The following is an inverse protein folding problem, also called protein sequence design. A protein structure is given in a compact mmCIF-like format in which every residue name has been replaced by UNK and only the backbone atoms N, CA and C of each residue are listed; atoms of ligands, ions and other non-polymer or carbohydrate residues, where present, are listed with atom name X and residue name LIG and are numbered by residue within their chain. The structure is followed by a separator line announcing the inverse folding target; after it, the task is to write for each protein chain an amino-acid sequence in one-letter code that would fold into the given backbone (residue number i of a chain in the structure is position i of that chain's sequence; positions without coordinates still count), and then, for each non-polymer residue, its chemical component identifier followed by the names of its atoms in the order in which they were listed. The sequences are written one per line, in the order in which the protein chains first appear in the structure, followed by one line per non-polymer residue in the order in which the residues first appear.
data_IF_669715375829
#
_entry.id   IF_669715375829
#
_cell.length_a   1.000
_cell.length_b   1.000
_cell.length_c   1.000
_cell.angle_alpha   90.00
_cell.angle_beta   90.00
_cell.angle_gamma   90.00
#
_symmetry.space_group_name_H-M   'P 1'
#
loop_
_entity.id
_entity.type
_entity.pdbx_description
1 polymer ?
#
# COMPACT_ATOMS: atom_id res chain seq x y z
N UNK A 1 25.04 1.75 -0.76
CA UNK A 1 23.77 2.44 -1.18
C UNK A 1 23.91 1.92 -3.03
N UNK A 2 22.35 2.14 -2.50
CA UNK A 2 21.39 2.27 -4.04
C UNK A 2 21.84 2.93 -4.75
N UNK A 3 21.24 3.07 -6.24
CA UNK A 3 21.17 4.35 -7.00
C UNK A 3 20.21 5.62 -6.49
N UNK A 4 19.55 5.10 -6.27
CA UNK A 4 17.88 5.81 -5.42
C UNK A 4 18.67 6.69 -4.50
N UNK A 5 19.37 5.89 -3.32
CA UNK A 5 19.58 6.71 -2.08
C UNK A 5 20.67 7.43 -2.89
N UNK A 6 22.15 7.32 -3.53
CA UNK A 6 22.72 8.12 -4.27
C UNK A 6 22.30 9.39 -4.75
N UNK A 7 21.33 9.56 -5.86
CA UNK A 7 20.58 10.36 -6.27
C UNK A 7 19.95 11.29 -5.53
N UNK A 8 19.37 11.27 -4.57
CA UNK A 8 18.82 11.58 -3.27
C UNK A 8 19.82 12.44 -2.30
N UNK A 9 20.51 11.82 -2.17
CA UNK A 9 21.74 12.28 -1.28
C UNK A 9 22.28 13.38 -1.87
N UNK A 10 22.93 13.31 -3.04
CA UNK A 10 23.91 14.59 -3.51
C UNK A 10 23.00 15.70 -4.03
N UNK A 11 21.48 14.83 -4.35
CA UNK A 11 20.64 16.71 -4.82
C UNK A 11 19.34 17.13 -3.64
N UNK A 12 19.67 16.21 -2.21
CA UNK A 12 19.08 17.10 -1.44
C UNK A 12 18.84 18.05 -0.49
N UNK A 13 19.78 18.50 0.06
CA UNK A 13 19.32 20.29 -0.10
C UNK A 13 19.32 21.08 -1.20
N UNK A 14 19.60 20.68 -2.34
CA UNK A 14 18.65 21.47 -3.29
C UNK A 14 17.45 21.01 -3.59
N UNK A 15 16.91 19.52 -3.52
CA UNK A 15 15.15 19.87 -3.74
C UNK A 15 15.04 20.26 -2.60
N UNK A 16 15.27 20.43 -1.45
CA UNK A 16 14.51 21.04 -0.51
C UNK A 16 14.50 22.51 -0.83
N UNK A 17 15.33 23.81 -1.30
CA UNK A 17 15.58 24.66 -1.52
C UNK A 17 15.22 24.90 -2.26
N UNK A 18 14.78 24.25 -3.88
CA UNK A 18 14.57 24.70 -5.26
C UNK A 18 12.51 24.55 -5.28
N UNK A 19 12.30 23.13 -4.56
CA UNK A 19 11.07 22.26 -4.72
C UNK A 19 10.16 22.28 -3.74
N UNK A 20 10.67 23.07 -2.29
CA UNK A 20 10.20 23.27 -0.97
C UNK A 20 8.86 22.15 -0.99
N UNK A 21 9.74 20.91 -0.79
CA UNK A 21 8.66 19.81 -0.74
C UNK A 21 7.74 19.81 0.41
N UNK A 22 7.06 18.98 0.57
CA UNK A 22 5.92 19.11 2.13
C UNK A 22 6.25 18.32 2.89
N UNK A 23 6.63 18.27 4.21
CA UNK A 23 6.69 17.91 5.54
C UNK A 23 6.91 16.13 5.43
N UNK A 24 6.06 15.43 4.59
CA UNK A 24 5.90 13.90 4.50
C UNK A 24 6.89 13.51 3.16
N UNK A 25 7.35 14.30 2.31
CA UNK A 25 8.04 13.98 1.77
C UNK A 25 9.54 14.57 2.06
N UNK A 26 9.84 15.18 3.03
CA UNK A 26 11.40 15.33 3.68
C UNK A 26 11.72 14.09 4.72
N UNK A 27 10.21 13.95 5.36
CA UNK A 27 10.35 13.00 6.06
C UNK A 27 11.11 11.49 5.49
N UNK A 28 10.47 11.19 4.60
CA UNK A 28 10.35 9.76 4.22
C UNK A 28 11.92 9.85 3.14
N UNK A 29 11.96 11.06 2.42
CA UNK A 29 13.51 11.21 1.67
C UNK A 29 14.76 11.03 2.87
N UNK A 30 14.52 11.99 4.03
CA UNK A 30 15.36 11.55 5.09
C UNK A 30 15.91 10.25 5.29
N UNK A 31 14.46 9.05 5.89
CA UNK A 31 14.79 8.03 6.39
C UNK A 31 15.51 7.49 5.19
N UNK A 32 14.91 7.19 3.50
CA UNK A 32 15.23 6.38 2.75
C UNK A 32 17.01 6.77 2.69
N UNK A 33 17.60 8.05 2.47
CA UNK A 33 18.70 8.15 2.73
C UNK A 33 19.91 7.44 3.34
N UNK A 34 18.75 7.73 4.39
CA UNK A 34 20.20 7.46 5.59
C UNK A 34 19.44 5.50 6.03
N UNK A 35 18.87 5.05 4.99
CA UNK A 35 18.47 3.66 5.11
C UNK A 35 19.93 2.58 5.55
N UNK A 36 19.90 1.87 6.32
CA UNK A 36 20.94 0.84 6.55
C UNK A 36 21.94 1.64 6.76
N UNK A 37 22.14 2.53 7.32
CA UNK A 37 23.66 3.27 7.50
C UNK A 37 24.02 2.86 9.13
N UNK A 38 24.97 2.13 9.28
CA UNK A 38 25.36 1.53 10.67
C UNK A 38 25.19 2.57 11.64
N UNK A 39 25.90 4.06 11.41
CA UNK A 39 26.10 4.71 12.35
C UNK A 39 24.58 5.24 13.29
N UNK A 40 23.59 4.94 12.61
CA UNK A 40 22.26 5.28 13.09
C UNK A 40 21.50 3.82 14.44
N UNK A 41 22.66 2.64 14.19
CA UNK A 41 22.46 1.29 15.15
C UNK A 41 21.91 0.30 14.08
N UNK A 42 22.08 -0.64 14.92
CA UNK A 42 21.55 -1.76 14.38
C UNK A 42 21.64 -3.06 15.51
N UNK A 43 21.35 -4.11 15.64
CA UNK A 43 21.59 -5.60 16.34
C UNK A 43 22.57 -6.12 15.75
N UNK A 44 23.57 -6.71 16.73
CA UNK A 44 24.28 -7.98 16.93
C UNK A 44 24.16 -9.26 16.93
N UNK A 45 24.17 -10.07 16.27
CA UNK A 45 24.11 -11.66 16.65
C UNK A 45 24.96 -12.09 16.33
N UNK A 46 25.57 -13.40 17.36
CA UNK A 46 26.85 -13.86 17.38
C UNK A 46 26.25 -15.82 16.93
N UNK A 47 26.72 -16.61 16.83
CA UNK A 47 26.59 -18.07 16.32
C UNK A 47 27.58 -18.46 17.32
N UNK A 48 26.95 -19.35 17.95
CA UNK A 48 27.46 -20.11 19.51
C UNK A 48 28.28 -21.20 18.98
N UNK A 49 27.93 -21.82 17.99
CA UNK A 49 28.74 -22.81 16.82
C UNK A 49 30.33 -22.13 16.56
N UNK A 50 30.26 -21.11 15.41
CA UNK A 50 30.95 -21.08 15.04
C UNK A 50 31.64 -19.45 14.93
N UNK A 51 31.34 -19.09 16.05
CA UNK A 51 31.90 -17.96 16.97
C UNK A 51 31.58 -16.67 15.24
N UNK A 52 30.69 -16.42 14.65
CA UNK A 52 30.45 -15.75 13.13
C UNK A 52 29.36 -15.19 14.16
N UNK A 53 30.00 -13.47 13.50
CA UNK A 53 29.05 -12.34 13.74
C UNK A 53 28.40 -11.70 12.72
N UNK A 54 27.42 -11.06 13.58
CA UNK A 54 26.18 -10.66 12.04
C UNK A 54 25.52 -9.45 12.81
N UNK A 55 26.21 -7.87 12.21
CA UNK A 55 25.47 -6.73 12.28
C UNK A 55 24.49 -6.66 11.38
N UNK A 56 23.06 -6.20 11.84
CA UNK A 56 22.04 -6.05 11.45
C UNK A 56 21.92 -4.58 11.23
N UNK A 57 21.85 -3.65 10.67
CA UNK A 57 21.68 -2.09 10.78
C UNK A 57 20.29 -1.81 11.21
N UNK A 58 19.60 -0.96 11.40
CA UNK A 58 18.69 -0.49 11.69
C UNK A 58 17.61 -0.33 9.87
N UNK A 59 16.66 -0.28 9.91
CA UNK A 59 15.88 0.16 8.45
C UNK A 59 15.09 1.02 8.61
N UNK A 60 14.91 2.04 8.05
CA UNK A 60 13.99 3.18 8.05
C UNK A 60 12.07 3.13 7.56
N UNK A 61 12.31 1.74 7.65
CA UNK A 61 10.58 1.14 7.30
C UNK A 61 9.72 2.70 6.51
N UNK A 62 10.48 3.71 6.06
CA UNK A 62 9.67 4.17 4.75
C UNK A 62 9.36 3.17 3.39
N UNK A 63 8.34 3.37 3.38
CA UNK A 63 7.42 2.52 1.77
C UNK A 63 8.17 3.28 1.00
N UNK A 64 8.73 4.71 0.74
CA UNK A 64 9.25 5.54 -0.13
C UNK A 64 10.66 4.32 -0.57
N UNK A 65 11.33 4.07 0.67
CA UNK A 65 12.75 3.67 0.45
C UNK A 65 12.48 2.31 -0.52
N UNK A 66 13.26 1.95 -1.56
CA UNK A 66 13.26 1.19 -2.30
C UNK A 66 13.66 -1.04 -1.64
N UNK A 67 14.33 -0.34 -0.61
CA UNK A 67 14.52 -1.99 0.51
C UNK A 67 13.32 -2.49 1.38
N UNK A 68 12.89 -0.77 2.03
CA UNK A 68 11.61 -1.33 3.13
C UNK A 68 11.16 -1.13 2.36
N UNK A 69 10.68 -0.54 1.09
CA UNK A 69 9.18 -0.79 0.62
C UNK A 69 8.81 -2.06 0.20
N UNK A 70 10.26 -2.47 -0.84
CA UNK A 70 9.77 -3.79 -1.13
C UNK A 70 9.37 -5.16 0.07
N UNK A 71 10.38 -4.94 1.05
CA UNK A 71 9.61 -5.87 2.21
C UNK A 71 8.05 -5.44 2.77
N UNK A 72 7.58 -4.17 2.89
CA UNK A 72 6.43 -3.84 2.83
C UNK A 72 5.58 -4.50 1.97
N UNK A 73 5.65 -4.25 0.86
CA UNK A 73 4.86 -4.68 -0.29
C UNK A 73 4.77 -6.49 -0.03
N UNK A 74 5.54 -6.99 -0.24
CA UNK A 74 5.79 -8.29 -0.06
C UNK A 74 4.97 -8.99 1.65
N UNK A 75 5.42 -8.22 2.76
CA UNK A 75 4.73 -8.50 3.78
C UNK A 75 3.12 -8.47 3.82
N UNK A 76 2.43 -7.50 3.49
CA UNK A 76 1.24 -6.42 2.97
C UNK A 76 0.55 -7.92 2.28
N UNK A 77 0.89 -7.73 0.83
CA UNK A 77 1.07 -9.24 -0.15
C UNK A 77 0.35 -10.96 0.13
N UNK A 78 1.27 -11.03 1.25
CA UNK A 78 1.47 -12.16 2.14
C UNK A 78 0.17 -12.04 3.22
N UNK A 79 -0.09 -11.54 3.42
CA UNK A 79 -0.90 -10.89 4.66
C UNK A 79 -2.84 -11.24 4.55
N UNK A 80 -2.30 -9.96 2.90
CA UNK A 80 -4.10 -10.35 2.58
C UNK A 80 -4.13 -11.52 1.69
N UNK A 81 -3.10 -12.76 1.22
CA UNK A 81 -3.73 -13.55 0.58
C UNK A 81 -4.24 -14.92 2.14
N UNK A 82 -3.59 -14.49 2.87
CA UNK A 82 -4.44 -15.20 4.15
C UNK A 82 -6.10 -14.73 4.84
N UNK A 83 -6.34 -13.36 3.92
CA UNK A 83 -7.52 -12.68 4.43
C UNK A 83 -9.02 -13.04 3.12
N UNK A 84 -8.59 -13.95 2.70
CA UNK A 84 -9.12 -13.46 0.95
C UNK A 84 -9.90 -15.14 0.86
N UNK A 85 -11.02 -14.94 1.30
CA UNK A 85 -12.16 -15.85 0.81
C UNK A 85 -12.04 -16.79 -0.38
N UNK A 86 -12.22 -17.84 -0.20
CA UNK A 86 -12.01 -18.77 -1.52
C UNK A 86 -13.60 -19.29 -2.55
N UNK A 87 -13.30 -17.93 -3.35
CA UNK A 87 -14.43 -17.42 -3.86
C UNK A 87 -14.29 -16.48 -4.83
N UNK A 88 -14.57 -16.71 -6.73
CA UNK A 88 -13.66 -16.19 -7.84
C UNK A 88 -13.88 -14.39 -7.11
N UNK A 89 -12.71 -13.82 -7.78
CA UNK A 89 -12.98 -12.25 -7.10
C UNK A 89 -12.72 -11.63 -9.23
N UNK A 90 -13.06 -10.47 -8.66
CA UNK A 90 -12.33 -9.67 -10.04
C UNK A 90 -11.35 -8.39 -9.52
N UNK A 91 -10.85 -8.38 -10.66
CA UNK A 91 -10.00 -7.20 -10.47
C UNK A 91 -10.66 -6.12 -11.20
N UNK A 92 -10.98 -5.02 -10.87
CA UNK A 92 -11.77 -3.89 -11.34
C UNK A 92 -10.84 -2.58 -11.03
N UNK A 93 -10.19 -1.63 -12.22
CA UNK A 93 -9.79 -0.53 -12.51
C UNK A 93 -10.59 0.55 -12.65
N UNK A 94 -10.61 1.37 -11.81
CA UNK A 94 -11.34 2.90 -11.78
C UNK A 94 -10.34 4.09 -11.99
N UNK A 95 -10.50 4.96 -13.07
CA UNK A 95 -9.55 5.59 -13.47
C UNK A 95 -10.39 6.89 -13.93
N UNK A 96 -9.99 7.69 -13.34
CA UNK A 96 -10.00 9.43 -13.50
C UNK A 96 -9.66 10.02 -15.11
N UNK A 97 -10.54 10.92 -15.03
CA UNK A 97 -10.06 12.07 -16.23
C UNK A 97 -9.29 13.06 -16.15
N UNK A 98 -8.37 13.21 -17.03
CA UNK A 98 -7.28 14.01 -17.00
C UNK A 98 -7.44 15.25 -16.28
N UNK A 99 -8.59 15.86 -16.74
CA UNK A 99 -8.40 17.52 -16.33
C UNK A 99 -9.05 17.21 -14.94
N UNK A 100 -9.06 16.16 -14.02
CA UNK A 100 -9.55 16.23 -12.50
C UNK A 100 -7.64 16.16 -12.21
N UNK A 101 -7.10 15.29 -12.55
CA UNK A 101 -5.50 15.03 -11.83
C UNK A 101 -5.02 16.25 -11.57
N UNK A 102 -4.94 17.56 -11.62
CA UNK A 102 -4.50 18.63 -10.78
C UNK A 102 -4.95 18.89 -9.66
N UNK A 103 -6.72 18.62 -9.71
CA UNK A 103 -7.13 18.77 -8.38
C UNK A 103 -6.58 17.90 -7.19
N UNK A 104 -6.17 16.95 -7.41
CA UNK A 104 -5.38 15.65 -6.72
C UNK A 104 -4.02 16.38 -6.30
N UNK A 105 -3.51 16.62 -7.07
CA UNK A 105 -2.32 16.83 -7.07
C UNK A 105 -1.58 17.76 -6.12
N UNK A 106 -2.85 19.10 -6.45
CA UNK A 106 -2.75 20.31 -6.00
C UNK A 106 -3.14 20.25 -4.22
N UNK A 107 -4.22 18.91 -3.82
CA UNK A 107 -5.02 18.90 -2.31
C UNK A 107 -5.07 16.95 -2.41
N UNK A 108 -3.87 16.74 -1.68
CA UNK A 108 -3.95 14.83 -1.35
C UNK A 108 -5.00 14.47 -0.93
N UNK A 109 -5.53 15.28 0.16
CA UNK A 109 -7.08 15.24 0.61
C UNK A 109 -8.49 14.38 0.20
N UNK A 110 -8.41 14.94 -1.20
CA UNK A 110 -9.24 14.89 -2.40
C UNK A 110 -9.31 13.34 -3.01
N UNK A 111 -8.08 12.89 -2.93
CA UNK A 111 -7.64 11.41 -2.79
C UNK A 111 -8.65 10.75 -2.05
N UNK A 112 -9.08 10.86 -0.99
CA UNK A 112 -10.30 10.01 -0.04
C UNK A 112 -11.82 10.09 -1.02
N UNK A 113 -11.65 11.07 -1.87
CA UNK A 113 -13.03 11.37 -2.78
C UNK A 113 -13.43 9.88 -3.51
N UNK A 114 -11.63 9.32 -4.18
CA UNK A 114 -12.16 8.05 -4.77
C UNK A 114 -12.39 7.03 -4.08
N UNK A 115 -11.60 6.80 -2.92
CA UNK A 115 -12.40 5.81 -2.48
C UNK A 115 -13.88 5.94 -1.66
N UNK A 116 -13.89 7.04 -1.41
CA UNK A 116 -15.79 7.24 -1.24
C UNK A 116 -16.49 6.75 -2.06
N UNK A 117 -15.99 7.08 -3.59
CA UNK A 117 -17.30 7.26 -4.87
C UNK A 117 -16.80 5.80 -4.96
N UNK A 118 -15.78 4.87 -5.43
CA UNK A 118 -15.66 3.48 -5.13
C UNK A 118 -16.40 2.44 -4.48
N UNK A 119 -16.56 3.06 -3.55
CA UNK A 119 -17.16 2.29 -2.20
C UNK A 119 -18.40 2.68 -2.64
N UNK A 120 -19.19 3.59 -2.62
CA UNK A 120 -20.58 4.12 -2.77
C UNK A 120 -21.20 2.87 -4.25
N UNK A 121 -20.74 2.86 -5.26
CA UNK A 121 -21.00 2.47 -6.95
C UNK A 121 -21.20 0.93 -6.41
N UNK A 122 -19.64 0.43 -5.71
CA UNK A 122 -19.90 -1.11 -5.99
C UNK A 122 -21.10 -1.09 -4.63
N UNK A 123 -21.46 -0.91 -3.44
CA UNK A 123 -22.37 -0.86 -2.98
C UNK A 123 -23.80 -0.80 -3.46
N UNK A 124 -23.70 -0.04 -3.84
CA UNK A 124 -24.86 0.74 -4.45
C UNK A 124 -25.32 -0.46 -5.87
N UNK A 125 -24.37 -0.74 -6.66
CA UNK A 125 -24.41 -2.00 -7.92
C UNK A 125 -24.97 -3.12 -7.05
N UNK A 126 -24.66 -3.78 -5.91
CA UNK A 126 -24.77 -4.94 -5.50
C UNK A 126 -26.33 -4.76 -4.94
N UNK A 127 -26.90 -4.05 -4.01
CA UNK A 127 -27.96 -3.28 -3.43
C UNK A 127 -29.44 -3.41 -4.72
N UNK A 128 -28.68 -3.13 -5.79
CA UNK A 128 -29.65 -3.09 -7.11
C UNK A 128 -30.02 -4.49 -7.49
N UNK A 129 -28.71 -4.99 -7.64
CA UNK A 129 -28.65 -6.61 -7.73
C UNK A 129 -29.49 -7.60 -6.68
N UNK A 130 -29.90 -6.72 -5.70
CA UNK A 130 -30.52 -7.49 -4.64
C UNK A 130 -31.61 -6.85 -4.01
N UNK A 131 -32.88 -6.83 -4.44
CA UNK A 131 -33.92 -6.12 -4.32
C UNK A 131 -34.62 -5.93 -3.01
N UNK A 132 -34.26 -7.64 -2.19
CA UNK A 132 -34.99 -7.87 -1.23
C UNK A 132 -34.22 -8.54 0.00
N UNK A 133 -32.84 -8.55 -0.34
CA UNK A 133 -32.03 -9.09 1.00
C UNK A 133 -30.47 -8.17 0.74
N UNK A 134 -30.51 -7.74 2.81
CA UNK A 134 -28.88 -7.08 2.84
C UNK A 134 -28.12 -8.30 2.00
N UNK A 135 -27.16 -7.79 1.22
CA UNK A 135 -26.16 -8.63 0.43
C UNK A 135 -25.00 -7.77 0.51
N UNK A 136 -24.13 -7.86 0.92
CA UNK A 136 -22.16 -7.43 0.96
C UNK A 136 -21.99 -8.36 0.11
N UNK A 137 -21.20 -7.79 -0.66
CA UNK A 137 -19.38 -8.38 -1.39
C UNK A 137 -18.75 -7.93 -0.46
N UNK A 138 -17.00 -8.64 -0.66
CA UNK A 138 -16.06 -8.22 -0.17
C UNK A 138 -15.31 -7.73 -1.18
N UNK A 139 -14.44 -6.59 -0.22
CA UNK A 139 -13.52 -5.78 -1.77
C UNK A 139 -12.43 -5.26 -1.00
N UNK A 140 -11.43 -5.03 -1.67
CA UNK A 140 -10.27 -4.07 -0.97
C UNK A 140 -9.64 -3.29 -2.18
N UNK A 141 -9.71 -1.86 -1.83
CA UNK A 141 -9.07 -0.44 -2.34
C UNK A 141 -8.01 -0.59 -2.40
N UNK A 142 -7.18 -0.49 -3.74
CA UNK A 142 -5.28 0.02 -3.57
C UNK A 142 -5.68 1.40 -4.37
N UNK A 143 -4.99 2.68 -3.96
CA UNK A 143 -5.11 3.51 -4.25
C UNK A 143 -3.42 3.73 -5.05
N UNK A 144 -3.55 3.64 -6.87
CA UNK A 144 -2.16 4.05 -7.05
C UNK A 144 -2.02 5.54 -7.95
N UNK A 145 -0.86 6.47 -7.77
CA UNK A 145 -1.53 7.48 -8.05
C UNK A 145 -0.47 7.81 -9.79
N UNK A 146 0.49 6.47 -10.17
CA UNK A 146 1.55 7.03 -11.03
C UNK A 146 0.90 6.07 -12.36
N UNK A 147 1.07 6.40 -13.26
CA UNK A 147 1.61 5.51 -14.71
C UNK A 147 2.53 5.04 -14.96
N UNK A 148 3.13 4.02 -16.15
CA UNK A 148 4.24 3.74 -15.82
C UNK A 148 5.31 4.66 -16.64
N UNK A 149 4.86 5.52 -16.93
CA UNK A 149 5.43 6.88 -17.46
C UNK A 149 5.97 7.73 -15.83
N UNK A 150 5.79 7.61 -15.03
CA UNK A 150 5.96 7.90 -13.71
C UNK A 150 4.61 9.61 -13.53
N UNK A 151 3.72 9.90 -14.11
CA UNK A 151 3.48 11.32 -14.45
C UNK A 151 2.37 10.48 -13.21
N UNK A 152 1.68 12.02 -12.91
CA UNK A 152 0.71 11.86 -11.78
C UNK A 152 -0.70 11.20 -12.69
N UNK A 153 -1.17 10.02 -12.34
CA UNK A 153 -2.36 9.50 -12.44
C UNK A 153 -2.93 8.64 -11.24
N UNK A 154 -3.98 9.18 -10.48
CA UNK A 154 -4.47 8.68 -9.52
C UNK A 154 -5.33 7.60 -9.69
N UNK A 155 -5.68 6.66 -9.00
CA UNK A 155 -6.62 5.39 -10.28
C UNK A 155 -6.64 4.55 -8.65
N UNK A 156 -8.10 3.67 -8.86
CA UNK A 156 -8.20 2.37 -7.90
C UNK A 156 -8.04 0.99 -8.13
N UNK A 157 -7.31 0.36 -7.97
CA UNK A 157 -7.32 -1.13 -7.76
C UNK A 157 -8.50 -1.50 -6.90
N UNK A 158 -9.32 -2.10 -7.64
CA UNK A 158 -10.02 -3.08 -6.51
C UNK A 158 -10.10 -4.24 -6.60
N UNK A 159 -9.63 -5.28 -5.88
CA UNK A 159 -10.14 -6.92 -5.67
C UNK A 159 -11.63 -7.19 -5.20
N UNK A 160 -12.63 -7.56 -6.05
CA UNK A 160 -14.00 -7.35 -5.79
C UNK A 160 -14.42 -8.96 -6.07
N UNK A 161 -15.00 -9.35 -4.82
CA UNK A 161 -15.84 -10.70 -4.77
C UNK A 161 -16.83 -11.00 -5.47
N UNK A 162 -16.73 -11.75 -6.39
CA UNK A 162 -17.80 -12.37 -7.26
C UNK A 162 -19.31 -13.18 -6.77
N UNK A 163 -19.40 -12.18 -5.64
CA UNK A 163 -20.38 -12.57 -4.69
C UNK A 163 -20.78 -11.98 -3.66
N UNK A 164 -21.46 -12.59 -3.07
CA UNK A 164 -21.26 -11.39 -1.43
C UNK A 164 -22.52 -12.37 -0.08
N UNK A 165 -22.35 -12.22 0.48
CA UNK A 165 -22.96 -12.88 2.10
C UNK A 165 -24.24 -12.17 2.26
N UNK A 166 -25.29 -12.18 2.72
CA UNK A 166 -26.69 -11.99 3.58
C UNK A 166 -27.33 -12.27 4.52
N UNK A 167 -27.99 -11.75 5.05
CA UNK A 167 -28.78 -12.13 6.61
C UNK A 167 -29.18 -13.55 6.54
N UNK A 168 -29.81 -14.06 5.01
CA UNK A 168 -30.84 -15.29 5.09
C UNK A 168 -29.87 -16.26 3.98
N UNK A 169 -29.04 -15.42 3.03
CA UNK A 169 -28.32 -16.48 2.33
C UNK A 169 -26.98 -16.53 2.73
N UNK A 170 -26.11 -17.69 3.01
CA UNK A 170 -24.70 -17.53 3.62
C UNK A 170 -23.84 -16.96 2.68
N UNK A 171 -24.34 -17.43 1.20
CA UNK A 171 -23.61 -17.18 -0.31
C UNK A 171 -24.52 -16.90 -1.22
N UNK A 172 -24.64 -15.91 -2.09
CA UNK A 172 -24.81 -15.63 -3.12
C UNK A 172 -23.95 -15.24 -4.55
N UNK A 173 -23.38 -15.65 -5.55
CA UNK A 173 -22.63 -16.27 -6.82
C UNK A 173 -23.51 -14.47 -7.19
N UNK A 174 -22.55 -13.69 -7.99
CA UNK A 174 -22.91 -12.39 -9.15
C UNK A 174 -21.98 -12.75 -10.32
N UNK A 175 -22.04 -13.15 -11.21
CA UNK A 175 -21.34 -13.18 -12.33
C UNK A 175 -21.38 -12.31 -13.29
N UNK A 176 -22.10 -11.39 -13.44
CA UNK A 176 -22.36 -10.07 -14.24
C UNK A 176 -22.61 -8.92 -13.54
N UNK A 177 -21.35 -7.95 -14.49
CA UNK A 177 -21.65 -6.66 -13.83
C UNK A 177 -21.96 -5.79 -14.85
N UNK A 178 -22.54 -5.12 -14.49
CA UNK A 178 -23.16 -4.05 -15.72
C UNK A 178 -21.91 -2.84 -15.59
N UNK A 179 -20.95 -2.86 -16.84
CA UNK A 179 -20.04 -1.71 -16.67
C UNK A 179 -20.36 -0.21 -17.06
N UNK A 180 -21.45 -0.63 -17.99
CA UNK A 180 -21.85 1.02 -18.37
C UNK A 180 -22.19 1.72 -17.19
N UNK A 181 -23.00 0.85 -16.28
CA UNK A 181 -23.53 1.45 -14.94
C UNK A 181 -22.34 1.57 -13.82
N UNK A 182 -21.63 0.73 -13.97
CA UNK A 182 -20.44 1.53 -13.42
C UNK A 182 -19.44 2.27 -13.94
N UNK A 183 -19.22 2.68 -14.87
CA UNK A 183 -18.79 4.09 -15.78
C UNK A 183 -19.91 5.73 -15.10
N UNK A 184 -20.64 5.42 -15.35
CA UNK A 184 -21.79 6.74 -15.46
C UNK A 184 -21.76 6.53 -13.97
N UNK A 185 -22.07 5.80 -12.72
CA UNK A 185 -22.46 5.71 -11.38
C UNK A 185 -21.14 6.54 -10.65
N UNK A 186 -19.64 6.03 -11.47
CA UNK A 186 -18.73 6.12 -11.02
C UNK A 186 -18.45 7.96 -11.50
N UNK A 187 -18.86 7.94 -12.35
CA UNK A 187 -18.32 9.71 -12.67
C UNK A 187 -19.55 10.21 -11.82
N UNK A 188 -20.37 9.91 -12.15
CA UNK A 188 -21.66 10.93 -10.86
C UNK A 188 -20.85 11.04 -9.65
N UNK A 189 -20.85 10.04 -9.05
CA UNK A 189 -20.76 9.56 -7.07
C UNK A 189 -18.96 10.44 -7.16
N UNK A 190 -18.01 10.85 -8.03
CA UNK A 190 -16.57 11.11 -7.77
C UNK A 190 -17.15 12.46 -8.46
N UNK A 191 -17.40 13.27 -8.84
CA UNK A 191 -17.93 14.63 -9.33
C UNK A 191 -19.02 15.50 -8.33
N UNK A 192 -19.70 14.42 -7.59
CA UNK A 192 -20.35 14.95 -6.43
C UNK A 192 -19.59 15.00 -5.35
N UNK A 193 -19.16 14.02 -5.04
CA UNK A 193 -17.86 14.19 -3.96
C UNK A 193 -16.61 15.34 -4.10
N UNK A 194 -16.16 15.43 -5.07
CA UNK A 194 -15.16 16.60 -5.34
C UNK A 194 -16.07 17.98 -5.09
N UNK A 195 -16.68 18.07 -5.84
CA UNK A 195 -18.45 19.23 -5.75
C UNK A 195 -18.49 19.62 -3.99
N UNK A 196 -18.94 18.89 -3.39
CA UNK A 196 -19.15 18.63 -1.96
C UNK A 196 -17.72 18.99 -0.93
N UNK A 197 -16.71 18.86 -1.51
CA UNK A 197 -14.77 19.86 -0.91
C UNK A 197 -15.06 20.46 -1.53
N UNK A 198 -15.16 21.24 -2.52
CA UNK A 198 -14.73 22.57 -3.74
C UNK A 198 -15.71 23.51 -3.91
N UNK A 199 -16.64 23.13 -3.60
CA UNK A 199 -17.75 23.87 -3.96
C UNK A 199 -18.32 24.64 -5.05
N UNK A 200 -18.65 26.17 -4.96
CA UNK A 200 -19.18 26.23 -6.77
C UNK A 200 -18.24 26.48 -7.36
N UNK A 201 -16.78 26.66 -7.19
CA UNK A 201 -15.66 26.87 -8.16
C UNK A 201 -15.50 25.59 -9.14
N UNK A 202 -16.26 24.66 -8.13
CA UNK A 202 -16.04 22.89 -8.92
C UNK A 202 -17.02 23.07 -10.47
N UNK A 203 -17.93 23.74 -10.20
CA UNK A 203 -19.31 23.83 -10.96
C UNK A 203 -18.84 23.82 -12.50
N UNK A 204 -18.03 24.79 -12.79
CA UNK A 204 -17.89 24.76 -14.24
C UNK A 204 -17.26 23.58 -14.91
N UNK A 205 -16.28 22.83 -14.07
CA UNK A 205 -15.47 21.74 -14.40
C UNK A 205 -16.32 20.65 -14.46
N UNK A 206 -17.59 20.16 -13.31
CA UNK A 206 -17.89 19.58 -13.17
C UNK A 206 -19.00 19.03 -14.75
N UNK A 207 -19.25 20.57 -14.95
CA UNK A 207 -20.59 20.60 -16.57
C UNK A 207 -19.52 20.55 -17.90
N UNK A 208 -18.04 20.98 -17.73
CA UNK A 208 -17.15 20.33 -18.80
C UNK A 208 -16.73 18.95 -19.02
N UNK A 209 -16.59 18.44 -17.78
CA UNK A 209 -16.47 16.61 -17.75
C UNK A 209 -17.42 16.11 -17.91
N UNK A 210 -18.41 16.50 -17.93
CA UNK A 210 -20.23 15.92 -18.13
C UNK A 210 -20.09 15.95 -19.84
N UNK A 211 -19.77 16.67 -20.55
CA UNK A 211 -19.98 16.99 -21.57
C UNK A 211 -18.89 16.31 -22.72
N UNK A 212 -17.70 16.25 -22.10
CA UNK A 212 -16.75 15.64 -22.59
C UNK A 212 -16.81 14.04 -22.50
N UNK A 213 -17.06 13.73 -21.07
CA UNK A 213 -16.93 12.72 -21.47
C UNK A 213 -18.46 11.71 -20.81
N UNK A 214 -19.27 11.82 -21.67
CA UNK A 214 -20.63 10.94 -21.98
C UNK A 214 -20.77 9.84 -21.93
N UNK A 215 -19.55 9.13 -21.78
CA UNK A 215 -19.95 7.41 -21.20
C UNK A 215 -19.50 7.01 -20.34
N UNK A 216 -19.36 8.25 -18.96
CA UNK A 216 -18.63 7.88 -18.20
C UNK A 216 -17.54 7.68 -17.87
N UNK A 217 -16.53 7.79 -16.58
CA UNK A 217 -15.08 7.32 -16.64
C UNK A 217 -15.00 5.64 -17.28
N UNK A 218 -13.70 5.70 -17.56
CA UNK A 218 -13.24 4.83 -17.58
C UNK A 218 -13.20 3.81 -16.10
N UNK A 219 -13.78 2.50 -16.60
CA UNK A 219 -14.08 1.27 -15.54
C UNK A 219 -13.25 -0.08 -15.94
N UNK A 220 -12.18 -0.82 -15.77
CA UNK A 220 -12.13 -1.93 -16.10
C UNK A 220 -12.61 -2.74 -15.11
N UNK A 221 -13.25 -3.85 -15.70
CA UNK A 221 -14.05 -4.95 -14.82
C UNK A 221 -13.79 -6.47 -15.74
N UNK A 222 -13.15 -6.80 -16.58
CA UNK A 222 -13.20 -7.52 -17.85
C UNK A 222 -13.39 -9.26 -16.35
N UNK A 223 -14.13 -10.22 -16.98
CA UNK A 223 -13.90 -11.10 -16.25
C UNK A 223 -12.96 -12.21 -16.51
N UNK A 224 -12.02 -11.48 -15.57
CA UNK A 224 -10.63 -12.40 -15.26
C UNK A 224 -10.97 -14.06 -14.85
N UNK A 225 -10.71 -15.38 -14.62
CA UNK A 225 -10.42 -15.90 -13.95
C UNK A 225 -9.58 -16.30 -13.09
N UNK A 226 -9.10 -14.87 -12.48
CA UNK A 226 -7.75 -15.09 -11.89
C UNK A 226 -7.62 -15.29 -10.29
N UNK A 227 -7.11 -16.46 -9.93
CA UNK A 227 -6.97 -16.43 -8.95
C UNK A 227 -6.34 -15.38 -8.01
N UNK A 228 -6.87 -14.91 -6.88
CA UNK A 228 -7.35 -14.03 -6.63
C UNK A 228 -5.71 -13.50 -5.73
N UNK A 229 -4.54 -14.60 -5.06
CA UNK A 229 -3.22 -15.21 -5.02
C UNK A 229 -2.56 -13.49 -5.84
N UNK A 230 -3.12 -14.42 -7.72
CA UNK A 230 -2.27 -13.09 -8.32
C UNK A 230 -2.21 -11.91 -8.64
N UNK A 231 -4.00 -11.76 -8.51
CA UNK A 231 -4.23 -10.13 -8.20
C UNK A 231 -3.56 -9.59 -7.29
N UNK A 232 -3.33 -10.11 -6.25
CA UNK A 232 -2.79 -9.70 -4.85
C UNK A 232 -1.55 -9.30 -4.96
N UNK A 233 -0.69 -9.94 -5.61
CA UNK A 233 0.72 -9.83 -5.58
C UNK A 233 0.58 -8.99 -6.49
N UNK A 234 0.06 -8.93 -8.11
CA UNK A 234 0.25 -7.96 -8.70
C UNK A 234 -0.33 -6.55 -8.21
N UNK A 235 -1.78 -5.96 -7.16
CA UNK A 235 -1.52 -5.19 -6.67
C UNK A 235 -0.57 -4.73 -5.45
N UNK A 236 0.07 -5.69 -4.92
CA UNK A 236 0.61 -5.37 -4.00
C UNK A 236 2.06 -4.81 -4.13
N UNK A 237 2.23 -5.49 -5.62
CA UNK A 237 3.40 -5.01 -5.87
C UNK A 237 4.15 -2.82 -5.89
N UNK A 238 3.11 -2.47 -5.55
CA UNK A 238 2.82 -0.82 -6.05
C UNK A 238 2.38 -0.34 -4.31
N UNK A 239 2.09 -1.32 -3.23
CA UNK A 239 1.94 -0.55 -1.99
C UNK A 239 3.22 -0.03 -1.56
N UNK A 240 4.41 -0.41 -1.38
CA UNK A 240 5.52 0.11 -0.55
C UNK A 240 6.49 0.52 -1.13
N UNK A 241 7.21 0.57 -2.55
CA UNK A 241 8.64 0.65 -2.97
C UNK A 241 7.97 2.35 -4.17
N UNK A 242 9.35 2.87 -3.78
CA UNK A 242 9.19 3.94 -5.06
C UNK A 242 8.81 3.54 -6.32
N UNK A 243 7.82 4.49 -6.88
CA UNK A 243 7.11 4.05 -7.97
C UNK A 243 7.74 3.21 -9.34
N UNK A 244 8.92 3.78 -9.36
CA UNK A 244 10.19 3.20 -10.42
C UNK A 244 10.64 1.91 -9.26
N UNK A 245 11.35 0.81 -10.19
CA UNK A 245 12.11 -0.20 -9.54
C UNK A 245 13.78 0.70 -9.90
N UNK A 246 14.76 0.36 -8.96
CA UNK A 246 16.02 0.72 -9.73
C UNK A 246 16.62 0.33 -10.67
N UNK A 247 16.33 -0.84 -11.30
CA UNK A 247 16.57 -1.68 -12.29
C UNK A 247 15.97 -0.88 -13.44
N UNK A 248 14.88 -0.48 -13.61
CA UNK A 248 14.75 0.48 -14.83
C UNK A 248 15.41 1.93 -14.83
N UNK A 249 16.17 2.20 -13.62
CA UNK A 249 17.21 3.11 -14.18
C UNK A 249 18.69 2.95 -14.21
N UNK A 250 18.61 3.71 -15.57
CA UNK A 250 19.77 2.63 -16.76
C UNK A 250 21.10 3.34 -16.29
N UNK A 251 21.22 4.82 -16.16
CA UNK A 251 22.46 5.81 -16.11
C UNK A 251 22.04 7.37 -14.94
N UNK A 252 22.84 7.43 -14.38
CA UNK A 252 22.98 9.01 -13.25
C UNK A 252 24.28 9.62 -13.99
N UNK A 253 24.42 10.76 -14.31
CA UNK A 253 26.04 11.43 -14.66
C UNK A 253 25.82 12.27 -13.41
N UNK A 254 25.18 12.91 -12.52
CA UNK A 254 25.20 13.73 -11.45
C UNK A 254 23.87 14.73 -12.48
N UNK A 255 23.85 15.59 -13.01
CA UNK A 255 22.76 16.17 -14.12
C UNK A 255 21.77 15.28 -14.40
N UNK A 256 21.68 14.22 -14.96
CA UNK A 256 20.73 13.39 -15.59
C UNK A 256 20.54 12.10 -15.03
N UNK A 257 19.13 12.08 -15.49
CA UNK A 257 18.56 10.37 -14.97
C UNK A 257 18.10 9.60 -16.00
N UNK A 258 18.76 8.85 -16.54
CA UNK A 258 18.19 7.70 -17.69
C UNK A 258 17.69 6.81 -17.09
N UNK A 259 16.15 6.41 -17.49
CA UNK A 259 15.29 5.46 -17.38
C UNK A 259 14.25 4.91 -18.14
N UNK A 260 14.27 3.34 -18.21
CA UNK A 260 12.91 3.16 -19.27
C UNK A 260 11.81 2.31 -18.60
N UNK A 261 10.80 2.59 -19.43
CA UNK A 261 9.56 1.49 -19.12
C UNK A 261 8.96 1.07 -20.20
N UNK A 262 7.81 0.25 -20.09
CA UNK A 262 7.00 -0.23 -21.27
C UNK A 262 5.48 0.27 -21.12
N UNK A 263 5.29 1.13 -22.21
CA UNK A 263 4.31 2.01 -22.75
C UNK A 263 2.83 1.16 -22.57
N UNK A 264 2.36 1.33 -22.10
CA UNK A 264 0.91 0.83 -21.92
C UNK A 264 0.21 0.24 -22.93
N UNK A 265 0.09 1.21 -24.42
CA UNK A 265 -0.90 0.89 -25.47
C UNK A 265 -0.18 -0.33 -26.03
N UNK A 266 1.48 -0.25 -25.97
CA UNK A 266 2.06 -1.27 -27.45
C UNK A 266 2.84 -1.91 -26.93
N UNK A 267 3.34 -1.80 -24.75
CA UNK A 267 4.61 -2.86 -24.75
C UNK A 267 5.80 -2.47 -25.14
N UNK A 268 5.96 -0.87 -25.89
CA UNK A 268 6.95 -0.83 -26.52
C UNK A 268 7.92 -0.28 -25.52
N UNK A 269 9.14 -0.96 -25.29
CA UNK A 269 10.24 -0.23 -24.27
C UNK A 269 10.45 1.28 -25.30
N UNK A 270 10.45 2.10 -23.96
CA UNK A 270 10.88 3.77 -23.84
C UNK A 270 11.85 3.92 -22.90
N UNK A 271 12.76 4.75 -23.46
CA UNK A 271 13.89 5.59 -22.59
C UNK A 271 13.86 7.18 -22.53
N UNK A 272 13.80 7.13 -21.47
CA UNK A 272 13.47 8.82 -21.22
C UNK A 272 14.76 9.47 -20.88
N UNK A 273 15.50 10.20 -20.78
CA UNK A 273 16.38 11.05 -19.67
C UNK A 273 16.15 12.44 -19.60
N UNK A 274 15.53 12.80 -18.70
CA UNK A 274 15.56 14.29 -17.52
C UNK A 274 16.66 14.49 -16.64
N UNK A 275 16.40 16.19 -16.34
CA UNK A 275 17.15 16.52 -15.47
C UNK A 275 17.11 15.92 -13.90
N UNK A 276 17.52 15.97 -12.70
CA UNK A 276 17.63 15.13 -12.06
C UNK A 276 16.63 15.77 -10.67
N UNK A 277 16.31 16.90 -11.13
CA UNK A 277 15.47 17.42 -9.71
C UNK A 277 14.25 17.28 -10.61
N UNK A 278 13.77 17.50 -11.57
CA UNK A 278 12.55 16.82 -12.57
C UNK A 278 12.39 15.21 -11.94
N UNK A 279 13.14 14.22 -12.00
CA UNK A 279 12.89 12.91 -11.87
C UNK A 279 12.94 12.97 -10.01
N UNK A 280 13.64 13.62 -9.34
CA UNK A 280 13.11 13.38 -7.98
C UNK A 280 11.76 13.98 -8.09
N UNK A 281 11.05 15.42 -8.49
CA UNK A 281 9.76 15.47 -8.23
C UNK A 281 8.72 14.60 -8.90
N UNK A 282 9.46 14.19 -10.25
CA UNK A 282 8.62 13.13 -10.71
C UNK A 282 8.53 11.22 -9.58
N UNK A 283 9.07 11.66 -8.56
CA UNK A 283 8.95 10.31 -7.21
C UNK A 283 8.76 10.75 -6.66
N UNK A 284 8.73 11.88 -5.92
CA UNK A 284 8.37 12.65 -4.69
C UNK A 284 6.90 12.23 -4.55
N UNK A 285 6.23 13.07 -5.43
CA UNK A 285 4.80 13.72 -5.88
C UNK A 285 4.03 12.29 -5.30
N UNK A 286 4.24 11.27 -5.24
CA UNK A 286 3.22 10.09 -5.34
C UNK A 286 3.72 9.59 -3.81
N UNK A 287 4.38 10.13 -2.98
CA UNK A 287 4.71 10.36 -1.34
C UNK A 287 3.21 10.33 -0.61
N UNK A 288 2.75 9.64 -0.29
CA UNK A 288 1.53 9.94 0.75
C UNK A 288 1.55 10.65 1.61
N UNK A 289 0.48 11.60 2.50
CA UNK A 289 0.17 12.29 3.40
C UNK A 289 0.73 11.37 4.34
N UNK A 290 0.84 12.10 6.06
CA UNK A 290 1.21 11.02 6.66
C UNK A 290 -0.04 10.36 7.63
N UNK A 291 0.01 9.30 7.79
CA UNK A 291 -1.52 8.33 7.91
C UNK A 291 -2.38 8.38 6.94
N UNK A 292 -2.17 8.34 5.69
CA UNK A 292 -2.76 7.76 4.57
C UNK A 292 -3.21 6.77 4.52
N UNK A 293 -4.29 6.50 4.54
CA UNK A 293 -4.46 4.48 3.31
C UNK A 293 -4.64 4.51 2.48
N UNK A 294 -3.17 4.45 1.90
CA UNK A 294 -3.92 3.67 0.60
C UNK A 294 -4.53 2.47 0.23
N UNK A 295 -4.48 1.34 1.39
CA UNK A 295 -5.57 0.57 1.25
C UNK A 295 -6.16 0.43 2.24
N UNK A 296 -7.48 0.00 1.85
CA UNK A 296 -9.28 0.13 2.23
C UNK A 296 -10.04 -1.26 1.60
N UNK A 297 -10.48 -1.75 3.17
CA UNK A 297 -11.22 -2.97 3.24
C UNK A 297 -12.43 -2.62 3.23
N UNK A 298 -13.49 -3.19 2.29
CA UNK A 298 -14.75 -2.77 2.67
C UNK A 298 -15.21 -4.32 2.68
N UNK A 299 -17.10 -4.34 2.81
CA UNK A 299 -17.94 -5.14 3.45
C UNK A 299 -17.16 -6.34 3.88
N UNK A 300 -17.02 -7.43 3.54
CA UNK A 300 -17.08 -8.88 3.99
C UNK A 300 -15.52 -8.88 4.54
N UNK A 301 -14.66 -8.12 3.94
CA UNK A 301 -13.59 -7.73 4.33
C UNK A 301 -13.42 -6.96 5.36
N UNK A 302 -14.36 -5.61 5.52
CA UNK A 302 -14.05 -4.47 6.55
C UNK A 302 -13.81 -5.33 8.19
N UNK A 303 -13.11 -5.07 8.93
CA UNK A 303 -12.64 -4.95 10.03
C UNK A 303 -13.71 -5.61 11.32
N UNK A 304 -15.24 -4.26 11.14
CA UNK A 304 -16.04 -4.75 12.10
C UNK A 304 -16.89 -5.65 11.66
N UNK A 305 -16.68 -6.45 10.53
CA UNK A 305 -17.44 -7.90 9.93
C UNK A 305 -16.62 -8.92 10.24
N UNK A 306 -15.37 -9.26 11.00
CA UNK A 306 -15.17 -10.50 10.83
C UNK A 306 -15.25 -11.73 11.56
N UNK A 307 -17.14 -11.46 12.24
CA UNK A 307 -17.77 -12.47 12.42
C UNK A 307 -18.25 -12.97 10.77
N UNK A 308 -18.73 -12.20 10.50
CA UNK A 308 -19.20 -12.71 8.69
C UNK A 308 -18.27 -13.43 8.09
N UNK A 309 -16.84 -13.35 8.04
CA UNK A 309 -15.98 -14.09 7.66
C UNK A 309 -15.86 -15.67 8.55
N UNK A 310 -16.39 -15.62 9.62
CA UNK A 310 -16.35 -17.00 9.74
C UNK A 310 -17.31 -17.71 9.37
N UNK A 311 -18.09 -17.46 8.57
CA UNK A 311 -19.61 -18.03 7.81
C UNK A 311 -19.03 -18.72 6.53
N UNK A 312 -17.73 -18.19 5.98
CA UNK A 312 -17.34 -18.08 4.54
C UNK A 312 -15.81 -18.76 4.70
N UNK A 313 -15.52 -19.05 5.98
CA UNK A 313 -13.58 -19.51 5.63
C UNK A 313 -13.72 -20.71 5.19
N UNK A 314 -12.90 -20.71 4.04
CA UNK A 314 -12.15 -21.58 3.41
C UNK A 314 -10.70 -21.60 3.38
N UNK A 315 -10.20 -20.77 4.51
CA UNK A 315 -9.00 -20.84 5.03
C UNK A 315 -8.92 -22.16 5.88
N UNK A 316 -8.16 -23.08 5.78
CA UNK A 316 -7.82 -24.52 6.21
C UNK A 316 -7.24 -23.82 7.58
N UNK A 317 -7.61 -25.13 8.85
CA UNK A 317 -6.63 -25.19 9.74
C UNK A 317 -5.11 -24.22 10.08
N UNK A 318 -4.42 -25.20 8.89
CA UNK A 318 -2.91 -24.58 8.80
C UNK A 318 -2.65 -23.33 8.30
N UNK A 319 -3.51 -22.84 7.14
CA UNK A 319 -3.93 -21.63 6.98
C UNK A 319 -3.79 -20.64 7.82
N UNK A 320 -4.88 -20.88 8.27
CA UNK A 320 -5.10 -20.07 9.52
C UNK A 320 -3.84 -19.83 11.09
N UNK A 321 -3.30 -21.18 11.77
CA UNK A 321 -2.15 -21.17 12.10
C UNK A 321 -1.06 -20.26 11.72
N UNK A 322 -0.76 -20.52 10.36
CA UNK A 322 0.48 -19.57 9.43
C UNK A 322 0.00 -18.10 10.09
N UNK A 323 -1.34 -17.68 9.57
CA UNK A 323 -1.79 -16.41 9.25
C UNK A 323 -1.49 -15.60 10.72
N UNK A 324 -1.64 -16.72 12.35
CA UNK A 324 -1.07 -16.52 13.63
C UNK A 324 -0.45 -16.12 13.38
N UNK A 325 0.81 -17.19 13.33
CA UNK A 325 2.25 -16.73 13.18
C UNK A 325 2.69 -16.01 12.65
N UNK A 326 2.45 -15.89 11.79
CA UNK A 326 2.76 -14.57 10.79
C UNK A 326 3.00 -13.03 11.18
N UNK A 327 2.38 -12.68 12.61
CA UNK A 327 3.04 -11.79 13.40
C UNK A 327 4.13 -11.73 14.12
N UNK A 328 4.97 -12.76 14.26
CA UNK A 328 6.04 -12.68 14.72
C UNK A 328 6.84 -12.72 13.32
N UNK A 329 8.03 -11.72 13.85
CA UNK A 329 9.01 -11.45 13.10
C UNK A 329 9.74 -12.08 12.35
N UNK A 330 10.45 -13.46 12.81
CA UNK A 330 11.10 -14.20 12.26
C UNK A 330 10.07 -15.28 11.35
N UNK A 331 9.42 -15.48 11.52
CA UNK A 331 8.24 -16.21 10.78
C UNK A 331 7.58 -15.19 9.26
N UNK A 332 7.28 -14.27 9.99
CA UNK A 332 6.87 -13.18 8.24
C UNK A 332 8.07 -12.78 7.38
N UNK A 333 8.98 -13.22 7.97
CA UNK A 333 10.20 -13.22 6.88
C UNK A 333 10.53 -14.45 6.46
N UNK A 334 10.12 -15.81 6.93
CA UNK A 334 10.55 -16.83 6.73
C UNK A 334 8.98 -17.28 5.60
N UNK A 335 8.06 -16.61 6.12
CA UNK A 335 6.91 -16.76 4.79
C UNK A 335 7.08 -15.91 3.92
N UNK A 336 7.39 -14.71 4.05
CA UNK A 336 7.61 -13.46 3.06
C UNK A 336 8.95 -13.97 1.72
N UNK A 337 9.66 -14.03 2.21
CA UNK A 337 10.87 -14.53 1.80
C UNK A 337 11.67 -15.70 1.89
N UNK A 338 11.16 -16.91 2.17
CA UNK A 338 11.67 -18.39 2.40
C UNK A 338 12.83 -18.02 2.60
N UNK A 339 13.95 -16.98 4.07
CA UNK A 339 15.03 -17.64 4.32
C UNK A 339 14.63 -17.51 5.73
N UNK A 340 15.27 -18.12 6.92
CA UNK A 340 15.55 -17.72 8.23
C UNK A 340 16.41 -16.45 8.90
N UNK A 341 15.85 -15.73 9.55
CA UNK A 341 17.14 -14.44 9.45
C UNK A 341 17.52 -14.68 10.87
N UNK A 342 17.45 -15.92 11.60
CA UNK A 342 18.67 -16.37 12.53
C UNK A 342 19.59 -17.35 12.38
N UNK A 343 19.28 -17.87 11.07
CA UNK A 343 20.19 -19.09 9.93
C UNK A 343 21.31 -18.02 10.34
N UNK A 344 22.42 -18.78 10.79
CA UNK A 344 24.11 -18.57 10.20
C UNK A 344 23.98 -18.54 8.91
N UNK A 345 25.01 -17.55 8.51
CA UNK A 345 24.84 -17.82 6.64
C UNK A 345 26.15 -18.37 6.30
N UNK A 346 27.50 -18.99 7.77
CA UNK A 346 28.46 -20.13 7.76
C UNK A 346 28.10 -21.46 7.61
N UNK A 347 27.63 -22.05 9.15
CA UNK A 347 27.20 -23.00 9.61
C UNK A 347 25.54 -23.74 9.37
N UNK A 348 24.98 -22.67 9.12
CA UNK A 348 23.16 -23.02 9.49
C UNK A 348 22.65 -22.81 10.65
N UNK A 349 23.89 -23.13 11.74
CA UNK A 349 23.05 -23.04 13.39
C UNK A 349 22.27 -21.68 13.58
N UNK A 350 21.58 -21.78 14.60
CA UNK A 350 20.74 -20.60 14.96
C UNK A 350 21.42 -19.20 15.84
N UNK A 351 22.02 -18.28 15.07
CA UNK A 351 22.12 -17.28 15.53
C UNK A 351 21.91 -16.86 16.79
N UNK A 352 22.13 -16.31 17.82
CA UNK A 352 21.73 -15.51 19.39
C UNK A 352 22.27 -14.40 19.44
N UNK A 353 20.83 -13.47 20.02
CA UNK A 353 21.22 -11.59 19.70
C UNK A 353 22.00 -11.70 20.98
N UNK A 354 23.25 -10.90 20.76
CA UNK A 354 23.68 -10.02 21.58
C UNK A 354 23.56 -9.17 22.00
N UNK A 355 23.60 -7.98 21.31
CA UNK A 355 23.66 -6.73 21.79
C UNK A 355 23.17 -5.48 20.33
N UNK A 356 22.09 -4.52 21.31
CA UNK A 356 21.44 -3.57 20.28
C UNK A 356 22.38 -2.43 20.63
N UNK A 357 22.96 -1.73 19.17
CA UNK A 357 23.87 -0.49 19.34
C UNK A 357 22.66 1.08 18.69
N UNK A 358 22.99 1.66 19.50
CA UNK A 358 22.18 3.26 18.95
C UNK A 358 23.51 4.50 18.76
N UNK A 359 23.65 5.17 17.58
CA UNK A 359 24.64 6.00 17.79
C UNK A 359 25.59 5.70 18.02
N UNK A 360 26.60 4.32 18.05
CA UNK A 360 27.50 3.66 18.07
C UNK A 360 27.66 3.22 19.51
N UNK A 361 26.57 3.51 20.56
CA UNK A 361 26.76 2.87 21.43
C UNK A 361 26.28 2.19 21.99
N UNK A 362 26.47 0.95 22.81
CA UNK A 362 25.55 -0.26 23.01
C UNK A 362 24.57 0.53 24.03
N UNK A 363 23.27 -0.30 23.95
CA UNK A 363 22.24 -0.06 24.44
C UNK A 363 21.76 -0.87 25.40
N UNK A 364 21.66 -0.25 26.66
CA UNK A 364 21.71 -1.50 27.84
C UNK A 364 20.27 -2.18 28.00
N UNK A 365 20.63 -3.10 28.57
CA UNK A 365 19.18 -4.18 28.68
C UNK A 365 18.08 -3.82 29.53
N UNK A 366 18.48 -2.96 30.64
CA UNK A 366 17.53 -1.91 31.47
C UNK A 366 16.28 -1.03 30.56
N UNK A 367 16.87 -0.59 29.75
CA UNK A 367 16.70 0.87 28.61
C UNK A 367 15.80 0.14 27.78
N UNK A 368 15.88 -0.96 27.10
CA UNK A 368 15.41 -2.07 25.80
C UNK A 368 14.73 -1.96 27.01
N UNK A 369 14.19 -2.65 28.26
CA UNK A 369 13.18 -3.65 28.61
C UNK A 369 12.12 -2.22 29.38
N UNK A 370 12.40 -1.53 29.73
CA UNK A 370 11.20 -0.27 30.04
C UNK A 370 11.09 0.34 28.72
N UNK A 371 11.70 0.60 27.35
CA UNK A 371 11.13 1.01 26.29
C UNK A 371 9.93 0.23 25.65
N UNK A 372 10.29 -1.30 25.77
CA UNK A 372 9.26 -2.00 25.71
C UNK A 372 8.10 -2.39 26.49
N UNK A 373 7.90 -2.48 28.15
CA UNK A 373 6.84 -2.12 29.04
C UNK A 373 6.49 -0.74 28.32
N UNK A 374 6.71 0.29 28.70
CA UNK A 374 6.65 1.95 28.09
C UNK A 374 5.18 1.66 26.59
N UNK A 375 5.67 0.94 25.79
CA UNK A 375 4.84 0.78 24.91
C UNK A 375 3.96 -0.29 24.99
N UNK A 376 3.98 -1.03 26.04
CA UNK A 376 2.87 -2.12 26.21
C UNK A 376 1.81 -1.78 27.40
N UNK A 377 2.34 -1.08 28.16
CA UNK A 377 1.78 0.10 29.25
C UNK A 377 0.49 0.88 28.01
N UNK A 378 1.18 1.51 26.90
CA UNK A 378 0.07 2.56 26.49
C UNK A 378 -1.29 1.80 25.23
N UNK A 379 -0.95 0.65 25.35
CA UNK A 379 -1.47 -0.45 24.72
C UNK A 379 -2.47 -1.23 25.47
N UNK A 380 -2.50 -1.42 26.49
CA UNK A 380 -3.43 -2.13 27.63
C UNK A 380 -4.61 -0.77 27.70
N UNK A 381 -5.90 -1.10 27.29
CA UNK A 381 -7.04 -0.62 28.00
C UNK A 381 -7.25 -0.06 29.11
N UNK A 382 -6.87 1.36 29.28
CA UNK A 382 -7.50 1.33 30.41
C UNK A 382 -8.57 1.10 31.34
N UNK A 383 -8.19 -0.35 32.13
CA UNK A 383 -9.69 -0.74 33.37
C UNK A 383 -9.76 -0.13 34.39
N UNK A 384 -11.17 1.04 33.32
CA UNK A 384 -11.43 1.85 34.71
C UNK A 384 -12.12 0.81 35.64
N UNK A 385 -12.35 1.24 36.92
CA UNK A 385 -13.03 0.60 37.51
C UNK A 385 -14.44 0.73 37.86
N UNK A 386 -15.47 0.08 37.59
CA UNK A 386 -16.38 0.17 37.41
C UNK A 386 -16.82 0.51 39.24
N UNK A 387 -17.14 1.72 39.50
CA UNK A 387 -17.51 1.91 40.76
C UNK A 387 -18.73 1.21 41.05
N UNK A 388 -18.78 1.12 41.86
CA UNK A 388 -20.02 -0.23 42.64
C UNK A 388 -20.96 0.94 43.38
N UNK A 389 -21.85 1.40 42.20
CA UNK A 389 -23.21 2.60 42.77
C UNK A 389 -24.47 1.10 43.27
N UNK A 390 -23.79 1.56 44.85
CA UNK A 390 -25.29 0.93 46.26
C UNK A 390 -26.50 1.39 45.51
#
# INVERSE_FOLDING_TARGET
MNILQKIFKEHYEEMIYLQHPRDSVIENVDKMINCGNPSFGGAMYGCGHCGNLKFVPFRCKSRFCPTCGNKYSIDRTTSMSFKIIKTPHRHCVFTIAEELRPFFLKDHSLLNCLFSAVNSVISRMFFKINKSQRFTPGFICVLHTFGRDLKWNPHIHCLLSEGGAGTSIPWRKVDHFNYRLLRDSFQTALLSELHSRLGDSFKKVKSSIYANHKNGFYVRALPNKCEPSKVIKYIGRYLGRPVIATSHIDSYDGDFVTFHYNRHEDEKLITETVPVLDFISMLTQHIPEKHFKMIRYYGLYARHRKSDLKLHRAISKEKHRIFLSFNRWRDCILHSFGYDPLKCPVCGEIMLFLKLYYRHQPVPLHELYERVMRKHRSRSPSIVPKSSLS
#
